data_IF_710236447772
#
_entry.id   IF_710236447772
#
_cell.length_a   1.000
_cell.length_b   1.000
_cell.length_c   1.000
_cell.angle_alpha   90.00
_cell.angle_beta   90.00
_cell.angle_gamma   90.00
#
_symmetry.space_group_name_H-M   'P 1'
#
loop_
_entity.id
_entity.type
_entity.pdbx_description
1 polymer ?
#
# COMPACT_ATOMS: atom_id res chain seq x y z
N UNK A 1 22.66 29.92 -0.51
CA UNK A 1 21.29 29.65 0.52
C UNK A 1 20.36 29.19 -0.56
N UNK A 2 20.26 28.17 -0.84
CA UNK A 2 18.74 27.34 -1.84
C UNK A 2 17.43 28.15 -1.02
N UNK A 3 16.87 28.79 -2.15
CA UNK A 3 15.60 29.38 -1.66
C UNK A 3 14.77 27.82 -1.87
N UNK A 4 13.53 28.10 -1.13
CA UNK A 4 12.50 27.01 -0.93
C UNK A 4 11.92 26.32 -2.23
N UNK A 5 12.01 27.77 -3.43
CA UNK A 5 11.45 27.25 -4.91
C UNK A 5 12.36 26.43 -5.29
N UNK A 6 13.55 26.48 -4.96
CA UNK A 6 14.54 25.92 -5.64
C UNK A 6 14.81 24.46 -5.42
N UNK A 7 14.52 24.22 -3.78
CA UNK A 7 14.55 22.82 -3.26
C UNK A 7 13.17 22.18 -3.61
N UNK A 8 12.33 22.64 -4.16
CA UNK A 8 11.06 22.35 -4.71
C UNK A 8 11.17 21.65 -6.05
N UNK A 9 11.49 22.44 -6.57
CA UNK A 9 12.16 22.50 -8.56
C UNK A 9 13.70 21.41 -8.42
N UNK A 10 14.16 21.56 -7.39
CA UNK A 10 14.98 20.13 -7.47
C UNK A 10 14.49 18.86 -6.90
N UNK A 11 13.35 18.74 -6.17
CA UNK A 11 12.76 17.26 -5.76
C UNK A 11 12.08 16.98 -6.55
N UNK A 12 11.13 18.01 -7.68
CA UNK A 12 10.49 17.84 -8.74
C UNK A 12 11.37 16.91 -10.11
N UNK A 13 12.64 17.82 -10.09
CA UNK A 13 13.36 17.35 -11.25
C UNK A 13 14.13 16.08 -11.05
N UNK A 14 14.12 15.34 -9.08
CA UNK A 14 14.77 14.01 -8.73
C UNK A 14 13.86 13.18 -9.50
N UNK A 15 12.25 13.59 -8.90
CA UNK A 15 11.30 13.47 -8.98
C UNK A 15 11.19 12.43 -11.06
N UNK A 16 10.91 13.36 -11.48
CA UNK A 16 11.21 13.70 -13.26
C UNK A 16 12.26 12.57 -13.56
N UNK A 17 13.35 12.46 -13.37
CA UNK A 17 14.64 12.15 -13.60
C UNK A 17 14.53 10.67 -13.25
N UNK A 18 14.16 9.89 -11.98
CA UNK A 18 13.64 9.04 -11.44
C UNK A 18 13.17 8.05 -12.20
N UNK A 19 12.24 8.93 -12.38
CA UNK A 19 10.82 8.06 -13.19
C UNK A 19 11.15 7.70 -14.86
N UNK A 20 11.86 8.99 -15.78
CA UNK A 20 12.73 8.52 -16.81
C UNK A 20 13.08 7.35 -16.60
N UNK A 21 13.90 7.35 -15.59
CA UNK A 21 14.97 5.93 -15.66
C UNK A 21 14.19 5.22 -14.96
N UNK A 22 12.64 4.90 -14.69
CA UNK A 22 11.92 3.79 -14.60
C UNK A 22 10.95 3.66 -15.32
N UNK A 23 10.48 4.54 -16.06
CA UNK A 23 9.71 4.48 -17.42
C UNK A 23 10.31 3.68 -18.59
N UNK A 24 11.62 3.77 -19.07
CA UNK A 24 11.98 3.17 -20.14
C UNK A 24 11.82 1.71 -20.35
N UNK A 25 12.64 0.77 -20.46
CA UNK A 25 12.21 -0.99 -20.27
C UNK A 25 11.20 -1.66 -19.52
N UNK A 26 10.82 -0.69 -18.83
CA UNK A 26 10.10 -1.55 -17.62
C UNK A 26 8.54 -1.50 -17.33
N UNK A 27 8.10 -0.94 -18.89
CA UNK A 27 6.77 -0.24 -18.61
C UNK A 27 6.15 -1.64 -19.82
N UNK A 28 5.72 -2.30 -19.16
CA UNK A 28 4.83 -3.79 -19.91
C UNK A 28 3.21 -3.54 -19.03
N UNK A 29 2.47 -1.86 -18.80
CA UNK A 29 1.88 -1.91 -17.53
C UNK A 29 0.49 -2.97 -18.13
N UNK A 30 -0.32 -2.64 -19.21
CA UNK A 30 -1.28 -3.64 -20.12
C UNK A 30 -1.04 -4.97 -19.71
N UNK A 31 0.15 -5.70 -19.50
CA UNK A 31 -0.10 -6.91 -18.82
C UNK A 31 -0.23 -6.64 -17.42
N UNK A 32 -0.27 -6.19 -16.29
CA UNK A 32 -0.67 -6.10 -14.98
C UNK A 32 -2.31 -5.66 -14.78
N UNK A 33 -2.70 -5.11 -15.98
CA UNK A 33 -4.10 -4.81 -15.93
C UNK A 33 -5.22 -6.37 -15.10
N UNK A 34 -4.67 -7.50 -15.97
CA UNK A 34 -5.54 -8.58 -15.90
C UNK A 34 -4.93 -9.45 -14.40
N UNK A 35 -4.29 -8.73 -13.72
CA UNK A 35 -4.27 -9.42 -12.33
C UNK A 35 -4.62 -8.75 -11.65
N UNK A 36 -5.17 -9.51 -10.27
CA UNK A 36 -5.07 -9.00 -8.70
C UNK A 36 -4.17 -8.10 -8.32
N UNK A 37 -2.88 -8.05 -8.65
CA UNK A 37 -2.01 -7.13 -8.35
C UNK A 37 -2.35 -5.65 -8.13
N UNK A 38 -3.50 -4.76 -8.47
CA UNK A 38 -3.84 -3.58 -7.85
C UNK A 38 -4.06 -3.21 -6.61
N UNK A 39 -4.06 -4.34 -5.60
CA UNK A 39 -4.21 -4.01 -4.10
C UNK A 39 -2.39 -3.86 -3.74
N UNK A 40 -1.39 -4.64 -4.20
CA UNK A 40 -0.39 -4.81 -3.60
C UNK A 40 0.54 -2.74 -4.65
N UNK A 41 -0.42 -1.62 -4.96
CA UNK A 41 -0.79 -0.42 -5.56
C UNK A 41 -1.47 0.53 -4.59
N UNK A 42 -2.35 -0.17 -3.47
CA UNK A 42 -3.04 0.41 -2.66
C UNK A 42 -2.20 0.95 -1.80
N UNK A 43 -2.62 2.51 -1.22
CA UNK A 43 -1.92 2.90 0.18
C UNK A 43 -2.57 2.47 1.23
N UNK A 44 -1.90 2.07 2.52
CA UNK A 44 -2.32 1.65 3.57
C UNK A 44 -2.05 2.73 4.56
N UNK A 45 -1.82 3.81 4.12
CA UNK A 45 -1.32 5.25 4.99
C UNK A 45 -1.39 6.19 3.81
N UNK A 46 -2.18 7.29 4.25
CA UNK A 46 -2.09 8.95 3.67
C UNK A 46 -1.16 9.56 3.67
N UNK A 47 -0.28 9.91 4.56
CA UNK A 47 1.42 9.92 4.41
C UNK A 47 1.94 9.17 3.51
N UNK A 48 1.97 7.91 3.38
CA UNK A 48 2.52 7.48 2.52
C UNK A 48 2.56 7.67 1.14
N UNK A 49 1.13 7.95 0.73
CA UNK A 49 0.63 8.33 -0.22
C UNK A 49 1.17 9.62 -0.95
N UNK A 50 1.14 10.47 0.17
CA UNK A 50 1.28 12.18 -0.45
C UNK A 50 2.97 12.09 -0.53
N UNK A 51 3.84 10.88 -0.05
CA UNK A 51 4.81 10.92 -0.67
C UNK A 51 5.22 9.95 -1.97
N UNK A 52 4.43 9.17 -2.38
CA UNK A 52 4.80 8.48 -3.52
C UNK A 52 4.90 6.90 -3.23
N UNK A 53 3.88 6.64 -2.42
CA UNK A 53 3.47 5.32 -1.66
C UNK A 53 4.97 4.68 -1.06
N UNK A 54 5.83 5.51 -0.88
CA UNK A 54 7.42 5.21 -0.08
C UNK A 54 6.81 4.96 1.18
N UNK A 55 7.36 3.59 1.78
CA UNK A 55 7.22 3.40 3.18
C UNK A 55 8.36 2.59 4.02
N UNK A 56 8.45 1.63 3.08
CA UNK A 56 8.93 0.13 3.80
C UNK A 56 10.24 0.72 4.29
N UNK A 57 11.37 1.38 3.65
CA UNK A 57 12.38 1.57 5.05
C UNK A 57 12.07 3.01 5.80
N UNK A 58 11.03 3.60 6.26
CA UNK A 58 10.80 4.76 7.14
C UNK A 58 10.02 3.66 8.43
N UNK A 59 10.57 3.89 9.45
CA UNK A 59 10.29 3.39 10.74
C UNK A 59 8.59 4.23 11.26
N UNK A 60 8.37 5.78 11.16
CA UNK A 60 7.14 6.17 11.06
C UNK A 60 6.43 5.77 10.46
N UNK A 61 6.24 4.50 9.01
CA UNK A 61 5.55 4.48 8.57
C UNK A 61 4.24 3.30 9.21
N UNK A 62 2.77 3.72 8.88
CA UNK A 62 1.89 3.07 9.54
C UNK A 62 0.65 2.73 8.72
N UNK A 63 0.50 1.77 8.36
CA UNK A 63 0.61 0.55 9.25
C UNK A 63 1.51 -0.51 8.99
N UNK A 64 2.48 -0.94 10.04
CA UNK A 64 3.55 -1.21 9.72
C UNK A 64 3.49 -2.40 9.06
N UNK A 65 2.70 -3.79 9.79
CA UNK A 65 2.09 -4.65 8.97
C UNK A 65 1.89 -5.07 7.87
N UNK A 66 1.09 -3.83 7.23
CA UNK A 66 0.86 -3.39 5.39
C UNK A 66 2.36 -3.28 4.87
N UNK A 67 3.15 -1.98 5.31
CA UNK A 67 4.07 -1.42 4.67
C UNK A 67 6.27 -2.80 4.72
N UNK A 68 5.98 -2.67 6.06
CA UNK A 68 6.98 -3.67 6.23
C UNK A 68 7.06 -4.19 7.85
N UNK A 69 6.20 -5.26 8.03
CA UNK A 69 6.57 -5.31 9.26
C UNK A 69 8.01 -5.77 10.40
N UNK A 70 8.79 -5.36 9.65
CA UNK A 70 10.21 -5.36 10.15
C UNK A 70 9.90 -3.58 10.96
N UNK A 71 9.13 -3.16 10.52
CA UNK A 71 9.14 -1.46 11.64
C UNK A 71 8.23 -1.88 12.57
N UNK A 72 7.61 -3.14 12.97
CA UNK A 72 6.78 -3.10 14.29
C UNK A 72 7.86 -3.16 15.11
N UNK A 73 8.90 -3.80 15.06
CA UNK A 73 10.15 -3.71 15.91
C UNK A 73 10.76 -2.40 16.71
N UNK A 74 10.68 -1.28 15.94
CA UNK A 74 11.07 -0.12 16.09
C UNK A 74 9.90 0.83 16.80
N UNK A 75 8.49 0.23 17.15
CA UNK A 75 7.57 1.04 18.07
C UNK A 75 8.24 1.01 19.52
N UNK A 76 7.50 2.04 19.88
CA UNK A 76 7.65 2.50 21.70
C UNK A 76 6.29 2.37 21.93
N UNK A 77 5.56 3.53 21.54
CA UNK A 77 3.91 3.12 21.47
C UNK A 77 3.13 2.78 21.19
N UNK A 78 1.44 2.47 21.83
CA UNK A 78 0.67 2.09 20.75
C UNK A 78 0.38 3.27 19.41
N UNK A 79 0.25 2.81 18.43
CA UNK A 79 0.06 3.57 17.24
C UNK A 79 -1.47 2.99 16.56
N UNK A 80 -2.43 4.29 16.30
CA UNK A 80 -3.07 3.80 15.82
C UNK A 80 -3.61 4.56 14.20
N UNK A 81 -3.67 4.31 13.56
CA UNK A 81 -3.97 5.16 11.84
C UNK A 81 -5.42 4.65 11.12
N UNK A 82 -6.05 5.55 10.66
CA UNK A 82 -7.50 5.69 10.08
C UNK A 82 -7.29 6.24 8.87
N UNK A 83 -7.91 5.74 7.40
CA UNK A 83 -7.43 6.59 6.38
C UNK A 83 -8.99 6.23 5.63
N UNK A 84 -9.27 7.50 5.23
CA UNK A 84 -10.53 7.65 4.47
C UNK A 84 -10.46 7.87 2.80
N UNK A 85 -10.26 7.22 1.92
CA UNK A 85 -10.21 7.50 0.47
C UNK A 85 -11.37 7.33 -0.32
N UNK A 86 -11.77 8.52 -0.91
CA UNK A 86 -12.56 8.94 -2.05
C UNK A 86 -11.76 9.02 -3.67
N UNK A 87 -12.04 8.44 -4.83
CA UNK A 87 -11.27 8.03 -5.85
C UNK A 87 -12.34 8.53 -6.41
N UNK A 88 -11.81 8.58 -8.10
CA UNK A 88 -12.58 8.97 -9.17
C UNK A 88 -13.32 7.52 -9.57
N UNK A 89 -14.54 7.70 -10.16
CA UNK A 89 -15.30 6.91 -10.54
C UNK A 89 -16.26 6.55 -8.98
N UNK A 90 -16.48 7.15 -8.24
CA UNK A 90 -17.11 6.95 -6.92
C UNK A 90 -16.58 5.77 -6.05
N UNK A 91 -14.95 5.25 -6.33
CA UNK A 91 -14.78 4.20 -5.51
C UNK A 91 -14.27 4.97 -4.10
N UNK A 92 -14.90 4.40 -3.31
CA UNK A 92 -14.49 4.26 -1.86
C UNK A 92 -13.66 3.38 -0.84
N UNK A 93 -12.69 4.19 -0.57
CA UNK A 93 -11.32 3.10 0.20
C UNK A 93 -11.31 3.45 2.02
N UNK A 94 -10.34 2.68 2.03
CA UNK A 94 -9.73 3.65 3.55
C UNK A 94 -8.74 2.12 4.10
N UNK A 95 -7.89 2.65 5.01
CA UNK A 95 -7.41 1.77 5.75
C UNK A 95 -7.61 1.46 7.68
N UNK A 96 -7.42 0.61 7.67
CA UNK A 96 -7.64 0.83 9.73
C UNK A 96 -5.90 0.07 10.13
N UNK A 97 -4.94 0.62 10.91
CA UNK A 97 -4.03 -0.15 11.35
C UNK A 97 -4.02 -0.19 13.05
N UNK A 98 -3.39 -0.90 13.77
CA UNK A 98 -3.29 -0.82 14.99
C UNK A 98 -1.76 -1.24 15.35
N UNK A 99 -1.09 -1.48 16.12
CA UNK A 99 0.43 -1.68 15.77
C UNK A 99 1.26 -0.96 17.25
N UNK A 100 1.67 -2.13 18.13
CA UNK A 100 2.34 -1.53 19.13
C UNK A 100 3.07 -2.91 19.67
N UNK A 101 4.56 -1.93 20.41
CA UNK A 101 5.58 -2.95 21.41
C UNK A 101 4.74 -3.89 22.25
N UNK A 102 5.58 -5.40 22.05
CA UNK A 102 5.55 -5.95 23.22
C UNK A 102 6.75 -6.47 23.39
N UNK A 103 6.59 -6.60 25.14
CA UNK A 103 7.63 -6.18 25.68
C UNK A 103 8.87 -5.77 24.88
N UNK A 104 10.53 -5.87 24.98
CA UNK A 104 11.50 -5.37 25.34
C UNK A 104 12.29 -5.18 23.73
N UNK A 105 11.81 -6.44 22.73
CA UNK A 105 12.38 -6.35 21.52
C UNK A 105 11.09 -6.60 20.42
N UNK A 106 9.91 -6.90 20.96
CA UNK A 106 8.66 -7.46 19.47
C UNK A 106 7.96 -6.07 19.64
N UNK A 107 7.65 -5.79 18.48
CA UNK A 107 6.73 -5.40 18.18
C UNK A 107 4.93 -6.51 17.12
N UNK A 108 3.81 -5.97 17.80
CA UNK A 108 2.59 -6.38 16.92
C UNK A 108 1.86 -5.85 16.17
N UNK A 109 1.52 -5.85 14.97
CA UNK A 109 0.80 -5.31 14.62
C UNK A 109 -0.55 -5.35 13.27
N UNK A 110 -1.85 -5.09 13.69
CA UNK A 110 -2.76 -5.90 12.40
C UNK A 110 -3.15 -4.37 11.92
N UNK A 111 -3.08 -4.55 10.27
CA UNK A 111 -4.18 -3.41 9.27
C UNK A 111 -5.07 -4.47 8.34
N UNK A 112 -6.11 -3.31 7.89
CA UNK A 112 -7.17 -3.77 7.65
C UNK A 112 -7.37 -2.43 6.33
N UNK A 113 -7.34 -3.34 4.88
CA UNK A 113 -7.28 -1.92 4.14
C UNK A 113 -8.73 -2.67 2.99
N UNK A 114 -9.83 -1.56 2.33
CA UNK A 114 -10.89 -1.84 2.10
C UNK A 114 -10.81 -1.12 0.94
N UNK A 115 -11.61 -1.31 0.32
CA UNK A 115 -11.70 -0.62 -1.25
C UNK A 115 -13.59 -1.15 -1.77
N UNK A 116 -14.29 -0.12 -1.98
CA UNK A 116 -15.52 -0.34 -2.76
C UNK A 116 -15.24 0.08 -3.95
N UNK A 117 -15.97 -0.81 -5.04
CA UNK A 117 -15.95 0.05 -6.29
C UNK A 117 -17.12 0.25 -6.49
N UNK A 118 -17.29 1.45 -7.89
CA UNK A 118 -18.45 1.77 -7.95
C UNK A 118 -19.87 0.93 -8.04
N UNK A 119 -20.86 1.11 -8.05
CA UNK A 119 -22.04 0.39 -7.85
C UNK A 119 -22.32 0.15 -9.76
N UNK A 120 -22.35 -1.05 -10.11
CA UNK A 120 -22.42 -1.23 -11.67
C UNK A 120 -24.39 -2.05 -11.89
N UNK A 121 -24.68 -1.59 -12.73
CA UNK A 121 -26.08 -2.42 -13.11
C UNK A 121 -25.82 -3.56 -13.86
N UNK A 122 -26.44 -4.91 -13.02
CA UNK A 122 -26.56 -6.01 -13.92
C UNK A 122 -27.56 -6.06 -14.70
N UNK A 123 -27.42 -6.28 -15.82
CA UNK A 123 -28.12 -6.46 -17.17
C UNK A 123 -28.60 -7.75 -17.44
N UNK A 124 -29.69 -8.23 -18.02
CA UNK A 124 -29.80 -9.44 -18.64
C UNK A 124 -29.72 -9.60 -19.78
N UNK A 125 -29.56 -10.46 -21.21
CA UNK A 125 -29.40 -10.61 -22.03
C UNK A 125 -30.73 -10.15 -23.17
N UNK A 126 -31.38 -9.25 -22.20
CA UNK A 126 -32.67 -8.57 -22.90
C UNK A 126 -32.51 -7.24 -22.92
N UNK A 127 -31.17 -6.65 -22.04
CA UNK A 127 -30.77 -5.08 -21.41
C UNK A 127 -31.63 -4.80 -20.63
N UNK A 128 -32.62 -5.26 -19.93
CA UNK A 128 -33.15 -5.34 -18.61
C UNK A 128 -32.35 -5.63 -17.26
N UNK A 129 -32.78 -4.22 -16.66
CA UNK A 129 -31.58 -4.45 -15.55
C UNK A 129 -32.26 -4.89 -14.45
N UNK A 130 -31.33 -6.16 -14.44
CA UNK A 130 -32.22 -7.05 -12.62
C UNK A 130 -31.83 -6.63 -11.73
N UNK A 131 -30.80 -5.56 -11.25
CA UNK A 131 -30.43 -5.05 -10.14
C UNK A 131 -28.93 -4.08 -10.33
N UNK A 132 -28.29 -3.90 -8.82
CA UNK A 132 -27.55 -2.80 -8.88
C UNK A 132 -26.61 -3.84 -8.17
N UNK A 133 -25.28 -4.08 -8.72
CA UNK A 133 -24.13 -5.16 -7.62
C UNK A 133 -23.24 -3.97 -6.98
N UNK A 134 -22.78 -4.19 -6.03
CA UNK A 134 -21.92 -3.30 -5.01
C UNK A 134 -20.91 -4.04 -4.40
N UNK A 135 -19.61 -4.46 -5.49
CA UNK A 135 -18.54 -4.87 -5.66
C UNK A 135 -17.63 -4.00 -4.44
N UNK A 136 -16.79 -5.49 -3.61
CA UNK A 136 -15.92 -4.73 -2.52
C UNK A 136 -14.73 -5.30 -2.69
N UNK A 137 -13.41 -4.98 -2.09
CA UNK A 137 -12.56 -5.91 -2.07
C UNK A 137 -12.14 -5.41 -0.05
N UNK A 138 -11.51 -6.14 0.55
CA UNK A 138 -10.76 -6.29 1.63
C UNK A 138 -9.70 -7.02 2.02
N UNK A 139 -8.44 -6.18 2.73
CA UNK A 139 -7.07 -7.24 2.77
C UNK A 139 -6.88 -6.95 4.35
N UNK A 140 -6.60 -7.89 4.72
CA UNK A 140 -6.20 -8.47 6.45
C UNK A 140 -4.57 -8.62 6.40
N UNK A 141 -3.91 -7.68 7.70
CA UNK A 141 -2.64 -8.56 7.71
C UNK A 141 -2.48 -8.44 9.16
N UNK A 142 -1.67 -9.21 9.53
CA UNK A 142 -1.37 -9.71 10.98
C UNK A 142 0.46 -9.66 11.09
N UNK A 143 1.03 -8.37 11.85
CA UNK A 143 2.31 -8.71 11.41
C UNK A 143 3.43 -8.83 13.24
N UNK A 144 4.47 -9.27 13.00
CA UNK A 144 4.89 -9.78 14.47
C UNK A 144 6.32 -8.64 13.51
N UNK A 145 7.33 -8.60 14.64
CA UNK A 145 8.24 -8.30 14.53
C UNK A 145 9.46 -8.52 15.36
N UNK A 146 11.07 -8.98 15.18
CA UNK A 146 11.70 -8.71 16.42
C UNK A 146 13.17 -7.84 16.13
N UNK A 147 12.89 -7.20 17.46
CA UNK A 147 14.25 -5.81 17.06
C UNK A 147 15.73 -6.87 17.30
N UNK A 148 16.11 -7.54 16.89
CA UNK A 148 17.71 -7.99 17.03
C UNK A 148 18.66 -6.94 17.43
N UNK A 149 18.63 -6.11 16.96
CA UNK A 149 19.72 -4.96 17.56
C UNK A 149 19.28 -3.58 17.50
N UNK A 150 19.68 -2.57 17.99
CA UNK A 150 18.97 -1.46 17.76
C UNK A 150 19.54 -0.58 16.80
N UNK A 151 19.75 -1.06 15.38
CA UNK A 151 19.67 -0.84 14.18
C UNK A 151 19.32 -2.02 13.03
N UNK A 152 18.54 -3.40 13.52
CA UNK A 152 18.08 -3.93 12.97
C UNK A 152 17.59 -4.84 13.40
N UNK A 153 16.00 -4.54 12.54
CA UNK A 153 14.67 -6.05 13.34
C UNK A 153 14.39 -6.68 11.84
N UNK A 154 14.04 -7.97 11.92
CA UNK A 154 13.44 -8.62 11.10
C UNK A 154 11.54 -8.68 11.09
N UNK A 155 10.94 -8.57 10.05
CA UNK A 155 9.32 -8.88 10.38
C UNK A 155 8.65 -10.21 9.63
N UNK A 156 7.85 -10.60 10.21
CA UNK A 156 7.05 -11.23 9.24
C UNK A 156 5.41 -11.05 9.52
N UNK A 157 4.55 -11.33 8.55
CA UNK A 157 3.39 -10.37 8.83
C UNK A 157 2.26 -11.94 7.36
N UNK A 158 1.04 -11.95 7.99
CA UNK A 158 0.41 -12.98 7.56
C UNK A 158 -0.84 -12.24 6.89
N UNK A 159 -0.94 -12.37 5.50
CA UNK A 159 -1.98 -11.64 4.74
C UNK A 159 -3.21 -12.67 4.34
N UNK A 160 -3.89 -12.38 4.29
CA UNK A 160 -5.38 -12.34 2.98
C UNK A 160 -6.66 -11.40 2.55
N UNK A 161 -6.43 -11.71 1.56
CA UNK A 161 -7.81 -11.31 0.88
C UNK A 161 -9.39 -11.30 0.56
N UNK A 162 -10.30 -11.04 0.72
CA UNK A 162 -11.96 -11.14 0.44
C UNK A 162 -11.91 -10.33 -0.62
N UNK A 163 -12.89 -10.90 -1.80
CA UNK A 163 -12.99 -10.05 -2.52
C UNK A 163 -14.85 -10.78 -2.78
N UNK A 164 -15.51 -9.79 -2.68
CA UNK A 164 -16.74 -10.03 -2.94
C UNK A 164 -17.55 -9.14 -4.70
N UNK A 165 -17.89 -10.14 -5.23
CA UNK A 165 -18.78 -9.11 -6.43
C UNK A 165 -20.36 -8.91 -6.60
N UNK A 166 -20.89 -9.24 -5.31
CA UNK A 166 -21.89 -9.15 -4.97
C UNK A 166 -23.29 -9.27 -6.57
N UNK A 167 -23.27 -10.28 -7.07
CA UNK A 167 -23.57 -10.64 -7.92
C UNK A 167 -24.16 -11.51 -8.32
N UNK A 168 -24.24 -12.95 -7.26
CA UNK A 168 -24.98 -13.92 -7.65
C UNK A 168 -26.64 -13.70 -7.56
N UNK A 169 -27.01 -13.19 -6.69
CA UNK A 169 -28.48 -12.48 -6.33
C UNK A 169 -29.32 -12.58 -7.23
N UNK A 170 -28.18 -12.16 -8.80
CA UNK A 170 -29.18 -11.72 -9.84
C UNK A 170 -29.05 -13.01 -10.68
N UNK A 171 -28.29 -13.95 -10.68
CA UNK A 171 -28.11 -15.30 -11.57
C UNK A 171 -29.37 -16.31 -11.04
N UNK A 172 -30.67 -16.46 -10.74
CA UNK A 172 -31.30 -17.45 -10.22
C UNK A 172 -31.28 -18.68 -10.88
N UNK A 173 -31.20 -19.86 -9.99
CA UNK A 173 -31.24 -21.21 -10.42
C UNK A 173 -29.47 -21.25 -11.03
N UNK A 174 -28.71 -20.54 -10.93
CA UNK A 174 -26.89 -20.77 -11.35
C UNK A 174 -26.59 -20.69 -9.52
N UNK A 175 -25.64 -21.94 -9.42
CA UNK A 175 -24.88 -21.84 -8.29
C UNK A 175 -23.54 -21.07 -8.42
N UNK A 176 -23.73 -19.56 -8.43
CA UNK A 176 -22.24 -19.10 -8.18
C UNK A 176 -21.74 -18.44 -7.07
N UNK A 177 -20.25 -18.52 -6.58
CA UNK A 177 -19.88 -18.01 -5.38
C UNK A 177 -19.74 -16.26 -5.86
N UNK A 178 -19.63 -15.57 -5.15
CA UNK A 178 -19.94 -13.72 -5.12
C UNK A 178 -18.58 -13.85 -4.67
N UNK A 179 -18.31 -14.29 -3.54
CA UNK A 179 -17.00 -13.73 -2.52
C UNK A 179 -15.90 -15.04 -2.63
N UNK A 180 -14.67 -14.51 -2.61
CA UNK A 180 -13.21 -14.86 -2.87
C UNK A 180 -12.63 -15.01 -1.99
N UNK A 181 -12.18 -15.75 -1.35
CA UNK A 181 -10.88 -15.64 -0.25
C UNK A 181 -9.44 -16.21 -1.01
N UNK A 182 -8.61 -15.23 -0.80
CA UNK A 182 -7.28 -15.37 -1.27
C UNK A 182 -6.29 -16.64 -0.16
N UNK A 183 -5.94 -17.70 -0.14
CA UNK A 183 -5.05 -18.37 0.41
C UNK A 183 -4.20 -17.42 1.72
N UNK A 184 -4.25 -17.41 3.04
CA UNK A 184 -3.10 -16.87 3.71
C UNK A 184 -1.85 -16.95 3.16
N UNK A 185 -1.31 -15.80 2.84
CA UNK A 185 0.32 -15.57 2.70
C UNK A 185 1.08 -14.78 3.42
N UNK A 186 2.48 -15.12 3.49
CA UNK A 186 3.52 -14.91 3.81
C UNK A 186 4.06 -13.70 3.42
N UNK A 187 4.45 -12.66 4.67
CA UNK A 187 5.55 -11.43 4.05
C UNK A 187 6.43 -11.58 4.88
N UNK A 188 8.11 -11.83 4.38
CA UNK A 188 9.32 -11.57 4.79
C UNK A 188 9.86 -10.06 5.20
N UNK A 189 10.73 -9.46 6.24
CA UNK A 189 10.97 -8.96 5.87
C UNK A 189 12.24 -8.07 7.19
N UNK A 190 12.90 -7.20 6.41
CA UNK A 190 14.28 -6.81 6.79
C UNK A 190 13.81 -5.14 7.34
N UNK A 191 14.18 -4.79 8.09
CA UNK A 191 14.67 -2.78 8.46
C UNK A 191 16.03 -2.78 8.86
N UNK A 192 16.97 -2.02 8.15
CA UNK A 192 18.14 -1.52 9.21
C UNK A 192 18.17 -0.04 9.27
N UNK A 193 18.51 0.41 10.31
CA UNK A 193 18.98 2.33 10.77
C UNK A 193 20.39 1.85 10.62
N UNK A 194 21.34 2.24 9.54
CA UNK A 194 22.49 2.13 9.59
C UNK A 194 23.18 3.39 10.38
N UNK A 195 22.43 4.44 10.69
CA UNK A 195 22.65 5.64 11.33
C UNK A 195 21.38 6.53 11.70
N UNK A 196 22.06 8.11 11.99
CA UNK A 196 20.44 8.81 12.14
C UNK A 196 19.61 9.24 10.76
N UNK A 197 20.77 9.35 9.90
CA UNK A 197 20.67 9.90 8.38
C UNK A 197 19.93 8.26 7.19
N UNK A 198 20.36 7.45 7.24
CA UNK A 198 20.50 6.32 6.49
C UNK A 198 19.34 5.29 6.86
N UNK A 199 18.82 4.60 6.37
CA UNK A 199 18.07 3.06 6.57
C UNK A 199 17.67 2.68 5.55
N UNK A 200 17.67 1.09 5.18
CA UNK A 200 17.33 0.00 4.16
C UNK A 200 16.05 -0.62 4.54
N UNK A 201 15.67 -1.18 3.51
CA UNK A 201 14.77 -2.51 3.99
C UNK A 201 14.72 -3.22 2.63
N UNK A 202 13.89 -4.26 2.88
CA UNK A 202 13.67 -5.57 2.39
C UNK A 202 12.31 -6.21 2.24
N UNK A 203 11.61 -6.24 1.83
CA UNK A 203 10.43 -6.81 1.41
C UNK A 203 10.18 -7.84 1.07
N UNK A 204 9.75 -9.18 1.08
CA UNK A 204 9.33 -9.88 0.03
C UNK A 204 7.62 -9.88 1.06
N UNK A 205 7.06 -9.94 -0.95
CA UNK A 205 5.27 -10.63 -0.24
C UNK A 205 4.76 -11.26 -0.65
N UNK A 206 3.74 -11.83 -0.65
CA UNK A 206 2.78 -12.90 -0.67
C UNK A 206 3.60 -14.56 -1.47
N UNK A 207 4.36 -14.53 -0.37
CA UNK A 207 5.16 -16.33 -0.04
C UNK A 207 3.47 -16.62 0.58
N UNK A 208 3.12 -17.91 -0.57
CA UNK A 208 2.40 -19.44 -0.11
C UNK A 208 2.57 -20.25 -0.05
N UNK A 209 2.21 -21.11 0.82
CA UNK A 209 2.96 -22.64 0.98
C UNK A 209 2.40 -23.56 -0.22
N UNK A 210 1.60 -22.92 -1.03
CA UNK A 210 1.18 -23.97 -1.98
C UNK A 210 2.08 -23.67 -3.27
N UNK A 211 2.61 -25.51 -4.06
CA UNK A 211 3.93 -25.34 -4.39
C UNK A 211 4.37 -24.65 -5.28
N UNK A 212 3.23 -23.96 -6.16
CA UNK A 212 3.27 -23.04 -7.21
C UNK A 212 4.01 -21.79 -6.38
N UNK A 213 4.50 -21.23 -5.26
CA UNK A 213 4.72 -20.37 -4.20
C UNK A 213 3.98 -18.67 -4.91
N UNK A 214 2.98 -19.02 -5.84
CA UNK A 214 1.72 -17.70 -5.96
C UNK A 214 0.83 -18.14 -5.38
N UNK A 215 -0.35 -16.96 -4.18
CA UNK A 215 -1.28 -17.65 -3.88
C UNK A 215 -2.22 -17.61 -5.42
N UNK A 216 -2.82 -18.61 -5.58
CA UNK A 216 -3.55 -18.86 -6.07
C UNK A 216 -5.10 -19.06 -5.64
N UNK A 217 -6.28 -18.28 -6.28
CA UNK A 217 -7.69 -18.52 -5.61
C UNK A 217 -8.55 -19.06 -6.80
N UNK A 218 -9.55 -19.91 -6.70
CA UNK A 218 -10.07 -20.14 -7.49
C UNK A 218 -11.73 -20.04 -7.44
N UNK A 219 -12.22 -18.81 -8.15
CA UNK A 219 -13.23 -18.46 -8.08
C UNK A 219 -14.21 -19.74 -8.86
N UNK A 220 -15.23 -20.44 -7.91
CA UNK A 220 -16.01 -21.87 -8.12
C UNK A 220 -16.84 -21.64 -9.74
N UNK A 221 -16.49 -22.06 -10.47
CA UNK A 221 -17.42 -22.29 -11.49
C UNK A 221 -18.42 -22.45 -10.83
N UNK A 222 -19.40 -22.09 -11.72
CA UNK A 222 -21.15 -22.77 -11.88
C UNK A 222 -20.88 -24.08 -11.86
N UNK A 223 -21.61 -25.16 -11.19
CA UNK A 223 -21.48 -26.71 -11.78
C UNK A 223 -21.58 -26.98 -12.78
N UNK A 224 -22.42 -25.98 -13.93
CA UNK A 224 -22.18 -25.97 -15.06
C UNK A 224 -21.03 -25.59 -15.98
N UNK A 225 -20.21 -26.30 -16.27
CA UNK A 225 -18.83 -25.96 -16.97
C UNK A 225 -18.95 -24.73 -17.89
N UNK A 226 -19.76 -23.99 -18.45
CA UNK A 226 -20.12 -22.73 -19.09
C UNK A 226 -19.60 -21.55 -19.20
N UNK A 227 -19.28 -21.03 -17.30
CA UNK A 227 -18.40 -19.93 -17.25
C UNK A 227 -17.30 -20.12 -16.54
N UNK A 228 -16.45 -19.70 -17.20
CA UNK A 228 -14.96 -19.90 -16.96
C UNK A 228 -14.60 -19.89 -15.94
N UNK A 229 -14.04 -20.73 -15.20
CA UNK A 229 -13.26 -20.69 -14.06
C UNK A 229 -12.07 -19.28 -14.34
N UNK A 230 -12.15 -18.45 -13.35
CA UNK A 230 -10.91 -17.26 -13.04
C UNK A 230 -10.70 -17.55 -12.32
N UNK A 231 -9.24 -18.35 -12.28
CA UNK A 231 -8.19 -18.04 -10.88
C UNK A 231 -7.34 -16.64 -11.32
N UNK A 232 -7.23 -15.85 -10.11
CA UNK A 232 -6.92 -15.35 -9.52
C UNK A 232 -4.75 -15.35 -8.99
N UNK A 233 -4.34 -14.78 -9.19
CA UNK A 233 -2.92 -14.75 -8.76
C UNK A 233 -2.54 -13.93 -8.63
N UNK A 234 -2.27 -13.76 -7.14
CA UNK A 234 -1.58 -12.68 -5.72
C UNK A 234 0.05 -13.13 -6.68
N UNK A 235 0.84 -11.57 -7.13
CA UNK A 235 2.27 -11.44 -7.88
C UNK A 235 3.01 -11.51 -6.21
N UNK A 236 3.78 -12.18 -6.13
CA UNK A 236 5.46 -12.08 -5.45
C UNK A 236 6.11 -10.50 -6.01
N UNK A 237 6.21 -10.01 -5.12
CA UNK A 237 6.92 -8.66 -4.83
C UNK A 237 8.06 -8.81 -3.82
N UNK A 238 9.11 -8.09 -4.88
CA UNK A 238 10.58 -8.22 -4.06
C UNK A 238 10.55 -6.66 -3.99
N UNK A 239 10.80 -5.96 -3.18
CA UNK A 239 10.76 -4.65 -2.86
C UNK A 239 11.96 -3.99 -1.35
N UNK A 240 12.80 -2.64 -2.21
CA UNK A 240 13.90 -2.84 -1.71
C UNK A 240 13.98 -1.32 -1.40
N UNK A 241 13.67 -0.99 -0.62
CA UNK A 241 13.78 0.46 0.27
C UNK A 241 14.80 1.27 0.79
N UNK A 242 15.07 2.51 0.12
CA UNK A 242 16.24 3.40 0.81
C UNK A 242 15.41 4.92 1.30
N UNK A 243 15.84 5.29 2.63
CA UNK A 243 15.54 6.14 3.80
C UNK A 243 16.56 7.14 3.62
N UNK A 244 16.48 8.65 3.52
CA UNK A 244 17.84 9.77 3.62
C UNK A 244 16.83 10.91 4.81
N UNK A 245 17.45 10.72 5.77
CA UNK A 245 17.03 12.03 6.51
C UNK A 245 18.36 13.23 6.44
N UNK A 246 17.58 14.53 6.46
CA UNK A 246 18.69 15.23 6.55
C UNK A 246 17.80 16.56 7.41
N UNK A 247 18.82 17.92 7.38
CA UNK A 247 18.42 19.32 7.76
C UNK A 247 18.58 20.44 6.36
N UNK A 248 17.92 20.74 6.36
CA UNK A 248 18.14 22.20 4.92
C UNK A 248 17.64 22.79 5.63
N UNK A 249 18.38 23.70 5.93
CA UNK A 249 18.26 25.60 6.74
C UNK A 249 17.49 25.02 8.19
N UNK A 250 18.17 23.97 8.68
CA UNK A 250 17.55 23.87 10.41
C UNK A 250 16.21 22.96 10.11
N UNK A 251 15.49 22.41 9.35
CA UNK A 251 14.47 22.18 8.98
C UNK A 251 14.58 20.44 8.62
N UNK A 252 13.77 19.45 8.93
CA UNK A 252 13.84 18.40 8.78
C UNK A 252 13.46 17.88 7.18
N UNK A 253 14.07 17.07 6.70
CA UNK A 253 14.00 16.66 4.90
C UNK A 253 13.91 15.14 5.16
N UNK A 254 13.42 14.46 4.39
CA UNK A 254 13.11 13.18 4.23
C UNK A 254 13.30 12.75 2.95
N UNK A 255 13.76 11.70 2.56
CA UNK A 255 13.44 11.73 1.19
C UNK A 255 13.67 9.78 0.85
N UNK A 256 13.09 9.30 0.39
CA UNK A 256 12.58 7.64 -0.07
C UNK A 256 12.59 7.22 -1.50
N UNK A 257 13.23 6.05 -1.71
CA UNK A 257 13.39 5.30 -2.85
C UNK A 257 13.34 4.47 -2.82
N UNK A 258 12.01 3.59 -3.47
CA UNK A 258 12.20 1.78 -3.41
C UNK A 258 12.01 1.52 -5.18
N UNK A 259 12.74 0.49 -4.95
CA UNK A 259 12.15 -0.46 -6.24
C UNK A 259 11.46 -1.90 -6.02
N UNK A 260 10.64 -1.78 -6.79
CA UNK A 260 9.53 -3.24 -6.33
C UNK A 260 10.00 -3.91 -7.80
N UNK A 261 9.51 -5.29 -7.92
CA UNK A 261 9.77 -6.67 -8.61
C UNK A 261 8.59 -7.25 -8.72
N UNK A 262 7.78 -7.03 -9.40
CA UNK A 262 5.99 -7.90 -9.64
C UNK A 262 6.49 -9.07 -10.39
N UNK A 263 6.38 -10.25 -9.59
CA UNK A 263 6.90 -11.37 -10.56
C UNK A 263 5.25 -11.95 -10.31
N UNK A 264 5.10 -12.43 -11.32
CA UNK A 264 3.30 -12.28 -11.94
C UNK A 264 3.51 -14.02 -12.46
N UNK A 265 3.30 -15.09 -12.11
CA UNK A 265 3.14 -16.50 -13.11
C UNK A 265 2.00 -16.19 -14.03
N UNK A 266 2.44 -16.84 -14.95
CA UNK A 266 1.14 -16.82 -16.14
C UNK A 266 0.35 -18.01 -15.87
N UNK A 267 -0.91 -17.80 -15.85
CA UNK A 267 -2.49 -18.88 -15.36
C UNK A 267 -2.13 -19.65 -16.32
N UNK A 268 -1.79 -19.70 -17.43
CA UNK A 268 -1.76 -20.98 -18.04
C UNK A 268 -0.45 -21.59 -18.06
N UNK A 269 0.60 -21.61 -17.73
CA UNK A 269 1.71 -22.53 -17.52
C UNK A 269 1.89 -21.84 -16.45
N UNK A 270 1.50 -22.58 -14.99
CA UNK A 270 1.72 -22.01 -13.67
C UNK A 270 2.85 -22.39 -12.89
N UNK A 271 4.06 -22.64 -14.01
CA UNK A 271 5.67 -23.28 -13.19
C UNK A 271 6.39 -22.26 -13.73
N UNK A 272 6.30 -21.06 -14.44
CA UNK A 272 7.99 -20.59 -14.54
C UNK A 272 7.16 -18.70 -14.41
N UNK A 273 7.92 -18.24 -13.40
CA UNK A 273 7.34 -16.70 -13.11
C UNK A 273 7.94 -16.08 -14.43
N UNK A 274 7.23 -15.84 -15.56
CA UNK A 274 7.30 -15.55 -16.94
C UNK A 274 7.56 -14.01 -16.70
N UNK A 275 6.96 -12.94 -16.13
CA UNK A 275 6.89 -11.55 -16.16
C UNK A 275 7.23 -11.51 -14.84
N UNK A 276 8.22 -10.03 -15.12
CA UNK A 276 9.03 -9.45 -14.38
C UNK A 276 8.31 -8.13 -14.51
N UNK A 277 7.70 -7.48 -13.77
CA UNK A 277 7.42 -5.84 -13.82
C UNK A 277 8.33 -5.23 -12.48
N UNK A 278 9.17 -4.05 -13.14
CA UNK A 278 10.00 -3.57 -12.10
C UNK A 278 9.14 -1.95 -12.07
N UNK A 279 8.88 -1.58 -10.59
CA UNK A 279 8.68 -0.17 -10.95
C UNK A 279 9.20 0.46 -9.88
N UNK A 280 9.47 1.62 -9.96
CA UNK A 280 10.35 2.63 -8.99
C UNK A 280 9.47 3.63 -8.06
N UNK A 281 9.29 4.18 -7.24
CA UNK A 281 8.88 4.92 -6.19
C UNK A 281 9.80 5.89 -5.59
N UNK A 282 9.41 7.29 -5.63
CA UNK A 282 10.39 8.34 -5.21
C UNK A 282 9.43 9.03 -4.24
N UNK A 283 9.62 9.23 -2.99
CA UNK A 283 9.04 10.66 -2.26
C UNK A 283 9.88 11.14 -1.06
N UNK A 284 9.25 12.18 -0.92
CA UNK A 284 10.23 13.75 0.15
C UNK A 284 8.85 14.39 0.49
N UNK A 285 9.84 14.52 1.79
CA UNK A 285 8.37 14.87 2.73
C UNK A 285 9.94 16.19 3.36
N UNK A 286 9.62 17.57 3.83
CA UNK A 286 9.66 18.27 4.30
C UNK A 286 8.71 19.55 5.07
N UNK A 287 9.23 19.91 6.72
CA UNK A 287 8.59 20.60 7.51
C UNK A 287 8.72 21.84 7.35
N UNK A 288 7.76 22.48 6.94
CA UNK A 288 7.74 23.52 5.98
C UNK A 288 7.61 25.18 7.17
N UNK A 289 7.04 24.52 8.65
CA UNK A 289 6.65 24.82 9.84
C UNK A 289 6.22 24.17 10.98
N UNK A 290 6.57 24.48 12.22
CA UNK A 290 6.59 23.64 13.13
C UNK A 290 5.64 23.12 12.88
N UNK A 291 5.45 21.14 13.02
CA UNK A 291 4.23 20.65 13.32
C UNK A 291 3.68 20.05 11.62
N UNK A 292 3.58 21.28 10.53
CA UNK A 292 3.32 21.39 9.40
C UNK A 292 4.33 20.50 8.27
N UNK A 293 3.84 19.89 7.36
CA UNK A 293 4.69 18.59 6.26
C UNK A 293 4.31 19.12 5.37
N UNK A 294 4.95 19.02 3.97
CA UNK A 294 4.64 18.90 2.47
C UNK A 294 5.36 17.91 2.11
N UNK A 295 4.33 17.03 1.50
CA UNK A 295 5.22 15.95 1.14
C UNK A 295 4.96 15.70 -0.68
N UNK A 296 5.87 14.97 -1.24
CA UNK A 296 5.32 15.03 -2.82
C UNK A 296 6.12 13.53 -3.48
N UNK A 297 5.83 13.11 -4.03
CA UNK A 297 6.53 11.86 -4.73
C UNK A 297 5.42 11.10 -6.20
N UNK A 298 6.16 10.48 -6.22
CA UNK A 298 5.96 9.10 -7.10
C UNK A 298 5.85 7.64 -7.56
N UNK A 299 4.95 7.14 -7.67
CA UNK A 299 4.78 5.54 -7.76
C UNK A 299 4.25 5.27 -9.55
N UNK A 300 5.58 5.00 -9.94
CA UNK A 300 5.62 4.44 -11.27
C UNK A 300 5.64 6.17 -12.19
N UNK A 301 4.20 6.24 -12.52
CA UNK A 301 3.98 7.67 -13.70
C UNK A 301 3.19 8.17 -12.45
N UNK A 302 2.62 7.55 -11.53
CA UNK A 302 1.48 8.63 -10.82
C UNK A 302 2.31 9.65 -10.21
N UNK A 303 1.78 10.49 -9.92
CA UNK A 303 1.72 11.87 -9.15
C UNK A 303 0.98 12.49 -7.72
N UNK A 304 1.33 12.35 -6.64
CA UNK A 304 0.92 12.55 -5.46
C UNK A 304 1.81 13.44 -4.87
N UNK A 305 0.68 14.58 -4.01
CA UNK A 305 1.02 15.53 -3.15
C UNK A 305 0.62 15.10 -1.71
N UNK A 306 1.05 15.32 -0.77
CA UNK A 306 0.35 15.68 0.42
C UNK A 306 0.84 16.47 1.48
N UNK A 307 -0.05 16.79 2.32
CA UNK A 307 0.06 17.59 3.72
C UNK A 307 -0.23 16.81 4.73
N UNK A 308 0.34 17.33 6.11
CA UNK A 308 0.24 16.56 7.16
C UNK A 308 0.58 17.95 8.08
N UNK A 309 -0.05 17.66 9.57
CA UNK A 309 -0.36 18.79 10.48
C UNK A 309 -0.28 17.87 11.91
N UNK A 310 0.66 18.19 12.96
CA UNK A 310 0.74 17.28 13.83
C UNK A 310 0.38 18.15 15.11
N UNK A 311 -0.57 17.83 16.11
CA UNK A 311 -0.64 18.66 17.21
C UNK A 311 -1.30 17.55 18.32
N UNK A 312 -1.26 17.59 19.86
CA UNK A 312 -1.52 16.94 20.74
C UNK A 312 -2.52 17.76 21.09
N UNK A 313 -3.45 16.49 21.66
CA UNK A 313 -4.50 16.37 22.44
C UNK A 313 -4.62 16.14 23.84
N UNK A 314 -4.74 16.85 24.27
CA UNK A 314 -4.82 16.84 26.19
C UNK A 314 -6.11 15.99 26.56
N UNK A 315 -5.61 14.92 26.99
CA UNK A 315 -6.72 14.35 28.28
C UNK A 315 -6.30 14.05 29.57
N UNK A 316 -7.17 14.73 30.81
CA UNK A 316 -6.55 14.84 31.72
C UNK A 316 -4.93 15.53 31.89
N UNK A 317 -3.95 14.48 32.48
CA UNK A 317 -2.55 14.63 32.44
C UNK A 317 -1.59 13.77 31.21
N UNK A 318 -2.48 12.90 30.52
CA UNK A 318 -1.38 12.55 29.43
C UNK A 318 -1.92 13.55 28.15
N UNK A 319 -0.77 13.51 27.68
CA UNK A 319 -0.81 14.25 25.59
C UNK A 319 -0.72 13.40 24.94
N UNK A 320 -1.73 13.01 24.07
CA UNK A 320 -1.94 12.31 22.97
C UNK A 320 -1.20 12.65 21.66
N UNK A 321 -0.09 12.29 21.10
CA UNK A 321 0.46 13.11 20.14
C UNK A 321 -0.45 12.36 18.77
N UNK A 322 -1.57 13.82 17.33
CA UNK A 322 -1.95 13.12 17.06
C UNK A 322 -1.68 13.95 15.70
N UNK A 323 -1.91 13.18 14.13
CA UNK A 323 -1.10 13.48 13.04
C UNK A 323 -2.42 13.34 11.95
N UNK A 324 -2.92 14.35 10.98
CA UNK A 324 -3.86 14.49 10.16
C UNK A 324 -3.11 14.64 9.09
N UNK A 325 -3.56 13.87 8.07
CA UNK A 325 -2.76 13.87 6.86
C UNK A 325 -3.56 14.06 5.79
N UNK A 326 -3.59 14.75 4.29
CA UNK A 326 -4.15 14.80 3.46
C UNK A 326 -3.48 14.78 2.24
N UNK A 327 -3.83 13.97 1.11
CA UNK A 327 -3.19 12.92 -0.09
C UNK A 327 -4.06 13.53 -0.91
N UNK A 328 -3.41 13.76 -2.22
CA UNK A 328 -3.87 13.85 -3.92
C UNK A 328 -2.87 13.27 -4.71
N UNK A 329 -3.32 12.21 -5.39
CA UNK A 329 -2.96 11.24 -6.31
C UNK A 329 -3.57 11.31 -7.41
N UNK A 330 -2.82 11.76 -9.00
CA UNK A 330 -3.01 11.68 -10.16
C UNK A 330 -2.47 10.87 -10.87
N UNK A 331 -3.49 10.54 -11.26
CA UNK A 331 -3.55 8.72 -11.56
C UNK A 331 -3.03 9.35 -13.49
N UNK A 332 -1.54 9.47 -13.97
CA UNK A 332 -1.20 9.95 -15.05
C UNK A 332 -1.80 9.18 -16.34
N UNK A 333 -1.90 7.45 -15.97
CA UNK A 333 -2.10 6.41 -17.42
C UNK A 333 -3.76 6.74 -17.51
N UNK A 334 -4.56 7.25 -16.74
CA UNK A 334 -5.72 7.25 -16.78
C UNK A 334 -6.64 8.64 -16.73
N UNK A 335 -5.63 9.80 -16.83
CA UNK A 335 -5.81 11.21 -16.37
C UNK A 335 -6.46 11.49 -15.38
N UNK A 336 -7.06 10.50 -14.43
CA UNK A 336 -7.74 10.94 -13.02
C UNK A 336 -7.14 11.24 -12.27
N UNK A 337 -7.92 12.40 -11.33
CA UNK A 337 -7.59 12.83 -10.61
C UNK A 337 -8.73 12.07 -9.12
N UNK A 338 -7.83 11.84 -7.81
CA UNK A 338 -8.41 11.27 -7.00
C UNK A 338 -8.08 12.48 -5.64
N UNK A 339 -9.40 13.45 -5.52
CA UNK A 339 -9.12 14.54 -4.93
C UNK A 339 -8.99 14.47 -2.96
N UNK A 340 -9.55 13.48 -2.98
CA UNK A 340 -9.60 13.41 -1.18
C UNK A 340 -9.12 12.50 -0.72
N UNK A 341 -7.88 12.01 0.19
CA UNK A 341 -7.29 11.16 0.63
C UNK A 341 -7.14 11.64 2.32
N UNK A 342 -7.81 11.04 3.48
CA UNK A 342 -7.84 12.11 4.73
C UNK A 342 -7.50 10.67 5.69
N UNK A 343 -6.43 10.98 6.60
CA UNK A 343 -6.05 10.00 7.33
C UNK A 343 -5.42 10.87 8.47
N UNK A 344 -5.70 10.08 9.61
CA UNK A 344 -5.63 10.42 11.22
C UNK A 344 -4.59 9.17 11.54
N UNK A 345 -3.46 9.45 12.29
CA UNK A 345 -2.73 8.69 13.07
C UNK A 345 -2.66 9.57 14.58
N UNK A 346 -2.32 8.64 15.57
CA UNK A 346 -2.41 8.82 16.93
C UNK A 346 -1.26 7.40 17.61
N UNK A 347 -0.77 8.29 18.57
CA UNK A 347 0.15 7.41 19.34
C UNK A 347 -0.60 7.27 21.02
N UNK A 348 -0.69 6.35 21.92
CA UNK A 348 -0.74 6.44 23.22
C UNK A 348 0.02 6.17 24.03
N UNK A 349 0.67 6.83 24.67
CA UNK A 349 1.99 6.64 25.06
C UNK A 349 1.99 5.82 26.63
#
# INVERSE_FOLDING_TARGET
>A
MMNFKNLVVAALAVCSLVSSAFAGPFTKKSELGGFDGFVERMSGGVRELGRGNTGTADTASMPGAFWNPAILGFRENLGITLNIERRDLDRLGGAFGIEGKVGKRMGVGFAMLYRGDRDFKVIDDDDETMGTAKPFFSMFYLGFAYRATRQDAFGISLSMSYDNLDVAQYFEGIEMEDSFRSPVTINLSWLRQWNAKWSSSVVIRNLSFSKNLSAKWTKNPSKDNSLASTEGVRPKVLQIGLGYRSKIMGKPVYAWMEALDYQVADTLLAFDPQLHVWTGRVGFECEIVPNATLRVGMDDLNWMLGAGYKFEIQVGRKKFPLEVNYAFLYETSAGLWSPFTLGLRGYIP
#
